data_IF_558364722016
#
_entry.id   IF_558364722016
#
_cell.length_a   1.000
_cell.length_b   1.000
_cell.length_c   1.000
_cell.angle_alpha   90.00
_cell.angle_beta   90.00
_cell.angle_gamma   90.00
#
_symmetry.space_group_name_H-M   'P 1'
#
loop_
_entity.id
_entity.type
_entity.pdbx_description
1 polymer ?
#
# COMPACT_ATOMS: atom_id res chain seq x y z
N UNK A 1 -22.44 71.22 27.54
CA UNK A 1 -21.94 70.79 26.16
C UNK A 1 -20.95 69.21 26.93
N UNK A 2 -21.26 68.04 26.76
CA UNK A 2 -20.46 67.22 26.90
C UNK A 2 -21.38 65.77 25.85
N UNK A 3 -20.58 65.91 24.82
CA UNK A 3 -20.73 64.54 23.83
C UNK A 3 -20.46 63.28 24.24
N UNK A 4 -21.25 62.30 24.72
CA UNK A 4 -21.05 60.66 24.93
C UNK A 4 -20.93 60.25 23.71
N UNK A 5 -19.66 59.91 23.22
CA UNK A 5 -19.76 59.33 21.97
C UNK A 5 -19.40 57.75 22.35
N UNK A 6 -20.52 56.88 21.80
CA UNK A 6 -20.83 55.40 22.00
C UNK A 6 -20.19 54.97 20.57
N UNK A 7 -19.05 54.11 20.99
CA UNK A 7 -17.80 53.21 20.26
C UNK A 7 -18.51 52.23 20.11
N UNK A 8 -18.58 52.06 18.52
CA UNK A 8 -19.44 50.85 17.82
C UNK A 8 -17.98 49.20 18.08
N UNK A 9 -18.15 48.75 19.14
CA UNK A 9 -16.86 47.70 18.75
C UNK A 9 -17.47 46.81 18.21
N UNK A 10 -16.75 46.40 16.65
CA UNK A 10 -17.40 45.60 15.60
C UNK A 10 -16.26 44.39 15.91
N UNK A 11 -17.23 43.05 16.40
CA UNK A 11 -16.49 42.07 16.95
C UNK A 11 -16.62 41.23 15.94
N UNK A 12 -15.30 41.41 14.75
CA UNK A 12 -14.91 40.73 14.07
C UNK A 12 -14.66 39.04 14.40
N UNK A 13 -15.99 38.19 15.02
CA UNK A 13 -15.84 36.50 14.57
C UNK A 13 -15.05 36.23 13.70
N UNK A 14 -14.05 35.31 13.56
CA UNK A 14 -13.85 34.33 12.33
C UNK A 14 -14.87 33.68 12.48
N UNK A 15 -15.63 33.73 11.50
CA UNK A 15 -16.57 32.70 11.18
C UNK A 15 -15.63 31.50 10.65
N UNK A 16 -15.23 30.59 11.17
CA UNK A 16 -14.75 29.17 10.45
C UNK A 16 -15.53 28.83 9.87
N UNK A 17 -15.21 29.03 8.33
CA UNK A 17 -15.73 28.33 7.05
C UNK A 17 -15.52 26.78 7.43
N UNK A 18 -16.47 25.79 7.95
CA UNK A 18 -16.40 24.82 7.73
C UNK A 18 -16.06 24.55 6.67
N UNK A 19 -15.26 23.12 7.35
CA UNK A 19 -14.24 22.69 5.92
C UNK A 19 -15.43 22.09 4.78
N UNK A 20 -14.96 22.66 3.96
CA UNK A 20 -15.74 23.19 2.32
C UNK A 20 -16.09 21.73 1.76
N UNK A 21 -15.64 20.35 2.58
CA UNK A 21 -15.74 18.99 2.15
C UNK A 21 -16.38 18.41 2.71
N UNK A 22 -16.85 17.88 4.05
CA UNK A 22 -17.43 17.43 4.64
C UNK A 22 -18.75 16.69 4.11
N UNK A 23 -19.78 17.45 3.76
CA UNK A 23 -20.51 17.11 2.52
C UNK A 23 -20.22 16.18 1.06
N UNK A 24 -18.82 16.32 0.58
CA UNK A 24 -18.84 15.68 -0.60
C UNK A 24 -19.13 14.55 -0.90
N UNK A 25 -20.03 13.78 -1.17
CA UNK A 25 -20.37 12.43 -2.45
C UNK A 25 -19.80 12.59 -3.31
N UNK A 26 -19.26 11.12 -3.14
CA UNK A 26 -18.43 10.74 -4.56
C UNK A 26 -19.17 10.01 -5.40
N UNK A 27 -19.83 10.46 -6.41
CA UNK A 27 -20.82 9.99 -7.50
C UNK A 27 -21.08 8.63 -7.38
N UNK A 28 -19.80 7.90 -7.29
CA UNK A 28 -19.76 6.10 -8.05
C UNK A 28 -19.69 5.58 -6.65
N UNK A 29 -19.79 6.25 -5.49
CA UNK A 29 -19.71 4.69 -4.12
C UNK A 29 -21.52 4.55 -4.14
N UNK A 30 -21.93 3.24 -4.13
CA UNK A 30 -22.63 2.84 -3.73
C UNK A 30 -23.33 3.29 -2.57
N UNK A 31 -24.68 3.87 -2.47
CA UNK A 31 -25.37 3.91 -0.79
C UNK A 31 -26.14 3.46 -0.60
N UNK A 32 -26.72 3.32 1.08
CA UNK A 32 -27.84 2.74 1.23
C UNK A 32 -28.90 3.87 1.51
N UNK A 33 -29.74 3.52 1.94
CA UNK A 33 -30.96 4.40 2.12
C UNK A 33 -31.24 5.46 3.34
N UNK A 34 -30.27 5.22 4.04
CA UNK A 34 -29.54 6.34 4.82
C UNK A 34 -28.82 7.13 5.06
N UNK A 35 -28.04 6.68 3.24
CA UNK A 35 -26.83 7.75 2.58
C UNK A 35 -25.56 7.58 2.89
N UNK A 36 -25.45 6.31 3.48
CA UNK A 36 -24.05 5.81 4.08
C UNK A 36 -23.15 4.98 2.69
N UNK A 37 -22.08 4.81 2.72
CA UNK A 37 -21.56 3.82 1.79
C UNK A 37 -22.09 2.68 2.21
N UNK A 38 -22.46 1.57 0.95
CA UNK A 38 -22.82 0.72 1.19
C UNK A 38 -21.50 -0.53 0.68
N UNK A 39 -20.78 -0.73 1.69
CA UNK A 39 -19.27 -1.50 1.51
C UNK A 39 -19.55 -3.07 0.84
N UNK A 40 -20.72 -3.61 1.43
CA UNK A 40 -20.84 -4.68 0.85
C UNK A 40 -21.52 -5.02 -0.60
N UNK A 41 -22.14 -3.76 -1.28
CA UNK A 41 -22.73 -3.59 -2.51
C UNK A 41 -21.52 -4.49 -3.52
N UNK A 42 -21.82 -5.27 -4.76
CA UNK A 42 -21.59 -5.61 -6.06
C UNK A 42 -19.93 -5.13 -6.22
N UNK A 43 -19.39 -5.87 -6.26
CA UNK A 43 -17.45 -5.35 -6.59
C UNK A 43 -18.19 -4.76 -8.18
N UNK A 44 -17.13 -3.33 -8.24
CA UNK A 44 -17.62 -2.67 -9.73
C UNK A 44 -16.88 -3.35 -10.48
N UNK A 45 -16.62 -2.71 -11.99
CA UNK A 45 -16.06 -3.16 -13.19
C UNK A 45 -15.76 -2.33 -14.24
N UNK A 46 -14.40 -2.16 -15.05
CA UNK A 46 -14.00 -1.68 -15.94
C UNK A 46 -14.96 -1.64 -16.51
N UNK A 47 -14.67 -0.69 -17.81
CA UNK A 47 -15.08 -0.78 -19.01
C UNK A 47 -14.89 -2.28 -19.94
N UNK A 48 -14.03 -2.75 -19.81
CA UNK A 48 -13.17 -3.94 -20.39
C UNK A 48 -13.55 -5.67 -19.31
N UNK A 49 -14.85 -5.07 -18.58
CA UNK A 49 -15.84 -6.29 -18.06
C UNK A 49 -14.66 -6.97 -16.92
N UNK A 50 -13.30 -6.65 -16.21
CA UNK A 50 -12.75 -6.54 -15.22
C UNK A 50 -12.95 -5.75 -13.77
N UNK A 51 -12.87 -7.03 -12.39
CA UNK A 51 -12.88 -6.02 -11.28
C UNK A 51 -11.78 -4.75 -11.42
N UNK A 52 -12.71 -4.10 -11.32
CA UNK A 52 -12.07 -2.37 -11.06
C UNK A 52 -11.17 -2.06 -9.45
N UNK A 53 -10.47 -2.24 -9.22
CA UNK A 53 -9.38 -1.53 -7.66
C UNK A 53 -9.47 -0.35 -7.89
N UNK A 54 -9.85 0.51 -8.14
CA UNK A 54 -9.70 2.05 -8.33
C UNK A 54 -10.65 2.07 -7.42
N UNK A 55 -9.94 3.52 -6.23
CA UNK A 55 -10.75 4.23 -4.68
C UNK A 55 -9.49 4.15 -3.85
N UNK A 56 -10.53 4.87 -2.82
CA UNK A 56 -9.59 5.02 -1.16
C UNK A 56 -9.31 4.01 -0.86
N UNK A 57 -8.58 2.97 -0.02
CA UNK A 57 -8.26 1.88 0.57
C UNK A 57 -7.68 1.94 1.68
N UNK A 58 -8.18 1.21 2.67
CA UNK A 58 -7.54 1.15 4.04
C UNK A 58 -7.11 -0.30 4.39
N UNK A 59 -5.57 -0.13 4.66
CA UNK A 59 -5.05 -1.57 4.80
C UNK A 59 -5.29 -1.83 6.08
N UNK A 60 -5.84 -2.57 7.00
CA UNK A 60 -5.95 -3.18 8.31
C UNK A 60 -4.37 -3.26 9.26
N UNK A 61 -4.49 -3.48 10.58
CA UNK A 61 -3.09 -3.70 11.10
C UNK A 61 -3.05 -5.25 10.32
N UNK A 62 -1.78 -6.05 10.01
CA UNK A 62 -1.41 -6.82 10.03
C UNK A 62 -0.58 -7.21 10.34
N UNK A 63 0.24 -8.57 11.04
CA UNK A 63 1.35 -9.29 11.60
C UNK A 63 2.29 -9.26 11.04
N UNK A 64 1.98 -9.31 9.65
CA UNK A 64 3.16 -9.56 8.53
C UNK A 64 3.82 -8.24 8.20
N UNK A 65 2.94 -7.47 8.71
CA UNK A 65 3.73 -5.85 8.57
C UNK A 65 5.06 -5.48 9.90
N UNK A 66 4.69 -6.59 10.64
CA UNK A 66 5.74 -6.68 12.09
C UNK A 66 7.19 -7.64 11.76
N UNK A 67 6.24 -8.62 11.13
CA UNK A 67 7.22 -10.04 11.17
C UNK A 67 6.63 -10.67 9.99
N UNK A 68 7.08 -10.87 8.71
CA UNK A 68 6.61 -11.89 8.12
C UNK A 68 6.63 -13.79 7.87
N UNK A 69 7.53 -13.81 9.03
CA UNK A 69 7.42 -15.17 9.43
C UNK A 69 6.54 -15.68 11.26
N UNK A 70 5.31 -14.82 11.09
CA UNK A 70 4.72 -15.50 12.21
C UNK A 70 3.95 -16.35 12.27
N UNK A 71 3.68 -16.85 11.06
CA UNK A 71 2.71 -18.56 10.93
C UNK A 71 3.56 -19.28 10.97
N UNK A 72 4.70 -19.31 10.61
CA UNK A 72 5.28 -20.89 9.90
C UNK A 72 6.49 -21.01 11.72
N UNK A 73 6.41 -22.11 12.16
CA UNK A 73 6.70 -22.85 13.14
C UNK A 73 8.35 -23.22 12.46
N UNK A 74 8.80 -23.83 11.29
CA UNK A 74 9.63 -24.68 10.60
C UNK A 74 11.26 -23.86 10.99
N UNK A 75 12.28 -24.06 11.48
CA UNK A 75 13.26 -24.19 11.54
C UNK A 75 13.58 -24.00 10.20
N UNK A 76 14.17 -23.25 9.24
CA UNK A 76 14.75 -22.86 7.96
C UNK A 76 14.05 -22.45 6.91
N UNK A 77 13.24 -21.29 6.98
CA UNK A 77 12.56 -20.67 5.98
C UNK A 77 14.01 -19.88 5.58
N UNK A 78 14.89 -19.41 6.76
CA UNK A 78 15.62 -18.72 6.09
C UNK A 78 17.08 -19.27 6.11
N UNK A 79 17.90 -19.20 4.74
CA UNK A 79 19.14 -19.32 4.46
C UNK A 79 20.23 -19.14 6.18
N UNK A 80 21.05 -19.83 6.43
CA UNK A 80 22.12 -19.27 7.48
C UNK A 80 22.50 -18.09 7.33
N UNK A 81 23.21 -17.73 6.43
CA UNK A 81 23.55 -16.08 5.67
C UNK A 81 22.81 -15.41 6.63
N UNK A 82 21.06 -15.52 6.05
CA UNK A 82 20.50 -14.41 5.90
C UNK A 82 19.82 -14.64 7.96
N UNK A 83 19.59 -15.60 8.49
CA UNK A 83 19.13 -15.78 9.79
C UNK A 83 20.64 -15.02 10.88
N UNK A 84 22.00 -15.06 10.15
CA UNK A 84 22.90 -14.35 10.58
C UNK A 84 22.68 -13.33 11.01
N UNK A 85 22.23 -12.49 9.77
CA UNK A 85 22.40 -11.16 9.07
C UNK A 85 20.75 -10.45 9.71
N UNK A 86 19.93 -11.06 9.73
CA UNK A 86 18.36 -10.54 11.02
C UNK A 86 19.13 -10.59 12.62
N UNK A 87 19.87 -11.73 13.21
CA UNK A 87 20.54 -11.80 14.31
C UNK A 87 21.20 -10.77 14.47
N UNK A 88 22.18 -9.66 13.60
CA UNK A 88 22.76 -8.74 13.53
C UNK A 88 22.07 -7.39 13.11
N UNK A 89 20.77 -7.64 12.73
CA UNK A 89 19.87 -6.41 12.86
C UNK A 89 19.26 -6.30 14.22
N UNK A 90 18.69 -7.44 15.07
CA UNK A 90 18.19 -7.52 16.33
C UNK A 90 19.20 -6.76 17.31
N UNK A 91 20.79 -7.61 17.33
CA UNK A 91 21.86 -7.00 18.39
C UNK A 91 22.20 -5.59 18.38
N UNK A 92 22.32 -4.89 17.80
CA UNK A 92 22.36 -3.59 16.90
C UNK A 92 20.92 -2.54 16.94
N UNK A 93 19.91 -3.23 17.68
CA UNK A 93 18.77 -2.59 17.81
C UNK A 93 17.82 -1.92 16.68
N UNK A 94 18.07 -2.66 15.51
CA UNK A 94 17.83 -2.34 13.78
C UNK A 94 18.29 -0.80 13.50
N UNK A 95 19.35 -0.68 14.18
CA UNK A 95 20.24 0.90 13.67
C UNK A 95 19.95 1.25 12.23
N UNK A 96 20.19 0.44 11.29
CA UNK A 96 20.42 0.51 9.98
C UNK A 96 19.13 0.37 9.00
N UNK A 97 17.76 0.24 10.09
CA UNK A 97 16.85 0.11 9.35
C UNK A 97 16.44 1.81 8.06
N UNK A 98 15.80 1.16 7.26
CA UNK A 98 15.72 2.09 6.03
C UNK A 98 14.97 3.23 6.45
N UNK A 99 13.80 3.10 7.10
CA UNK A 99 12.98 4.01 7.37
C UNK A 99 13.59 5.30 8.50
N UNK A 100 14.75 4.54 9.00
CA UNK A 100 15.46 5.98 9.64
C UNK A 100 16.27 6.58 8.99
N UNK A 101 16.79 6.39 7.85
CA UNK A 101 17.60 6.55 6.82
C UNK A 101 16.60 7.42 5.83
N UNK A 102 15.39 8.05 6.02
CA UNK A 102 14.13 8.35 5.11
C UNK A 102 14.47 7.36 3.25
N UNK A 103 14.97 6.35 3.66
CA UNK A 103 15.12 5.45 2.07
C UNK A 103 13.93 4.91 2.55
N UNK A 104 13.14 4.56 0.50
CA UNK A 104 12.15 3.73 0.55
C UNK A 104 11.99 2.35 1.41
N UNK A 105 10.65 1.96 1.59
CA UNK A 105 10.44 1.01 2.02
C UNK A 105 10.83 -0.38 1.13
N UNK A 106 10.83 -0.31 0.08
CA UNK A 106 11.14 -1.30 -0.94
C UNK A 106 9.88 -2.20 -0.84
N UNK A 107 9.95 -3.19 -0.66
CA UNK A 107 8.74 -4.52 -0.81
C UNK A 107 8.38 -4.40 0.73
N UNK A 108 8.46 -3.82 1.97
CA UNK A 108 7.52 -3.48 3.03
C UNK A 108 6.43 -2.37 2.56
N UNK A 109 6.46 -1.93 1.68
CA UNK A 109 5.13 -1.05 1.23
C UNK A 109 4.05 -2.32 0.53
N UNK A 110 4.59 -3.29 -0.01
CA UNK A 110 3.56 -4.24 -0.23
C UNK A 110 2.65 -4.51 1.26
N UNK A 111 3.35 -4.68 2.27
CA UNK A 111 2.57 -4.99 3.72
C UNK A 111 2.17 -4.02 4.48
N UNK A 112 2.63 -2.43 4.20
CA UNK A 112 2.43 -1.12 5.22
C UNK A 112 0.73 -0.95 5.20
N UNK A 113 0.28 -1.05 6.62
CA UNK A 113 -0.51 -0.39 7.12
C UNK A 113 -1.28 1.06 6.36
N UNK A 114 -2.51 1.00 6.03
CA UNK A 114 -2.96 2.36 6.37
C UNK A 114 -3.43 2.60 5.51
N UNK A 115 -3.66 4.04 4.84
CA UNK A 115 -4.21 4.34 3.23
C UNK A 115 -3.60 4.40 2.11
N UNK A 116 -4.62 3.95 0.82
CA UNK A 116 -3.38 3.67 0.08
C UNK A 116 -4.41 4.00 -0.88
N UNK A 117 -3.88 4.95 -2.30
CA UNK A 117 -4.88 5.07 -3.76
C UNK A 117 -4.84 4.21 -4.48
N UNK A 118 -5.42 3.04 -4.97
CA UNK A 118 -5.57 2.56 -6.74
C UNK A 118 -5.79 3.40 -7.70
N UNK A 119 -5.40 3.74 -8.31
CA UNK A 119 -5.61 4.10 -9.85
C UNK A 119 -5.44 3.26 -11.17
N UNK A 120 -6.76 2.88 -11.15
CA UNK A 120 -6.46 1.94 -12.23
C UNK A 120 -7.26 2.01 -13.72
N UNK A 121 -6.11 2.03 -14.99
CA UNK A 121 -6.09 1.75 -16.12
C UNK A 121 -6.21 0.86 -17.15
N UNK A 122 -6.60 0.29 -18.29
CA UNK A 122 -6.40 -1.15 -19.20
C UNK A 122 -4.71 -1.14 -19.28
N UNK A 123 -3.67 -0.26 -19.06
CA UNK A 123 -2.65 -0.25 -19.28
C UNK A 123 -1.17 -0.21 -18.38
N UNK A 124 -2.11 0.53 -17.08
CA UNK A 124 -1.39 0.38 -15.60
C UNK A 124 -2.26 0.79 -14.37
N UNK A 125 -1.85 -0.09 -13.33
CA UNK A 125 -2.64 0.57 -12.13
C UNK A 125 -1.24 1.24 -10.79
N UNK A 126 -1.88 2.13 -10.81
CA UNK A 126 -0.59 2.95 -9.85
C UNK A 126 -1.26 2.52 -8.20
N UNK A 127 -0.47 2.44 -7.39
CA UNK A 127 -0.57 2.17 -5.90
C UNK A 127 0.50 3.45 -5.34
N UNK A 128 -1.03 4.49 -4.50
CA UNK A 128 -0.62 5.32 -4.12
C UNK A 128 0.00 5.17 -2.74
N UNK A 129 0.82 5.53 -2.11
CA UNK A 129 1.14 4.91 -0.28
C UNK A 129 1.03 6.25 0.27
N UNK A 130 -0.21 6.48 1.30
CA UNK A 130 0.15 7.54 2.15
C UNK A 130 1.56 8.17 2.76
N UNK A 131 2.18 6.96 3.36
CA UNK A 131 3.46 6.83 3.60
C UNK A 131 4.93 7.50 2.52
N UNK A 132 5.75 7.97 3.14
CA UNK A 132 7.02 7.97 2.22
C UNK A 132 7.34 8.61 1.01
N UNK A 133 5.67 9.31 0.48
CA UNK A 133 5.80 10.11 -0.99
C UNK A 133 6.20 8.96 -2.15
N UNK A 134 5.71 7.42 -2.17
CA UNK A 134 6.49 6.73 -3.06
C UNK A 134 4.99 6.38 -3.42
N UNK A 135 5.32 5.96 -4.95
CA UNK A 135 4.14 5.12 -5.73
C UNK A 135 4.70 3.58 -6.50
N UNK A 136 3.75 2.81 -6.21
CA UNK A 136 3.76 1.44 -7.26
C UNK A 136 3.20 1.20 -8.47
N UNK A 137 4.14 1.09 -9.40
CA UNK A 137 3.67 0.83 -11.05
C UNK A 137 3.48 -0.80 -11.12
N UNK A 138 2.19 -1.18 -11.34
CA UNK A 138 1.94 -1.61 -11.57
C UNK A 138 1.33 -2.07 -13.52
N UNK A 139 2.49 -2.46 -14.40
CA UNK A 139 2.03 -3.01 -15.59
C UNK A 139 1.22 -3.99 -15.94
N UNK A 140 -0.30 -3.59 -16.76
CA UNK A 140 -1.65 -4.29 -17.06
C UNK A 140 -1.65 -4.58 -18.62
N UNK A 141 -0.43 -4.52 -19.39
CA UNK A 141 -0.14 -4.56 -20.63
C UNK A 141 -0.16 -5.56 -21.28
N UNK A 142 0.19 -6.48 -20.77
CA UNK A 142 0.53 -7.93 -20.84
C UNK A 142 1.95 -8.26 -21.14
N UNK A 143 2.61 -7.09 -20.70
CA UNK A 143 4.22 -7.67 -20.98
C UNK A 143 4.57 -8.50 -19.68
N UNK A 144 6.36 -9.45 -19.94
CA UNK A 144 6.44 -10.25 -19.70
C UNK A 144 7.39 -9.43 -18.78
N UNK A 145 7.65 -10.06 -17.68
CA UNK A 145 8.66 -10.02 -16.39
C UNK A 145 10.29 -9.52 -17.04
N UNK A 146 10.88 -8.75 -17.04
CA UNK A 146 12.35 -8.62 -17.60
C UNK A 146 13.18 -9.77 -16.78
N UNK A 147 14.05 -10.55 -17.78
CA UNK A 147 15.13 -11.45 -17.03
C UNK A 147 15.86 -10.42 -16.61
N UNK A 148 16.17 -10.01 -16.33
CA UNK A 148 17.45 -9.15 -15.67
C UNK A 148 17.06 -7.44 -15.47
N UNK A 149 15.97 -7.45 -14.57
CA UNK A 149 15.67 -6.29 -14.27
C UNK A 149 17.01 -5.05 -13.51
N UNK A 150 17.33 -4.12 -13.79
CA UNK A 150 17.90 -3.06 -13.12
C UNK A 150 17.25 -2.81 -11.89
N UNK A 151 17.94 -3.60 -10.52
CA UNK A 151 17.41 -3.60 -9.12
C UNK A 151 17.24 -1.79 -8.43
N UNK A 152 15.73 -1.84 -8.19
CA UNK A 152 15.27 -0.28 -7.82
C UNK A 152 14.66 -1.22 -6.46
N UNK A 153 14.43 0.42 -5.69
CA UNK A 153 13.46 0.66 -4.74
C UNK A 153 12.57 -0.54 -4.56
N UNK A 154 11.65 0.04 -5.38
CA UNK A 154 10.29 -1.06 -5.20
C UNK A 154 9.62 -2.25 -6.38
N UNK A 155 10.95 -2.41 -7.43
CA UNK A 155 10.95 -3.42 -8.39
C UNK A 155 10.10 -2.90 -9.44
N UNK A 156 10.04 -4.19 -10.22
CA UNK A 156 9.15 -3.65 -11.82
C UNK A 156 8.20 -4.95 -11.32
N UNK A 157 6.90 -4.58 -11.77
CA UNK A 157 5.52 -4.91 -11.26
C UNK A 157 4.71 -5.29 -12.73
N UNK A 158 4.53 -7.05 -12.62
CA UNK A 158 3.71 -6.95 -14.14
C UNK A 158 2.48 -7.44 -13.58
N UNK A 159 0.89 -7.31 -14.20
CA UNK A 159 -0.29 -7.56 -13.28
C UNK A 159 -0.66 -8.42 -14.62
N UNK A 160 -1.25 -9.31 -14.50
CA UNK A 160 -2.33 -10.14 -15.39
C UNK A 160 -3.60 -10.76 -14.46
N UNK A 161 -4.52 -10.98 -15.48
CA UNK A 161 -6.00 -11.67 -14.81
C UNK A 161 -6.31 -13.38 -14.75
N UNK A 162 -6.46 -13.74 -14.09
CA UNK A 162 -6.64 -15.35 -13.22
C UNK A 162 -8.19 -15.08 -13.48
N UNK A 163 -8.84 -15.36 -13.88
CA UNK A 163 -10.82 -15.29 -13.82
C UNK A 163 -10.93 -13.56 -13.28
N UNK A 164 -11.37 -13.17 -11.96
CA UNK A 164 -12.02 -12.40 -11.16
C UNK A 164 -10.50 -11.77 -10.78
N UNK A 165 -9.37 -12.58 -10.76
CA UNK A 165 -8.31 -12.25 -9.48
C UNK A 165 -7.38 -11.34 -9.85
N UNK A 166 -6.73 -10.21 -9.88
CA UNK A 166 -5.29 -9.29 -10.30
C UNK A 166 -4.36 -10.44 -9.64
N UNK A 167 -3.35 -10.85 -10.90
CA UNK A 167 -2.20 -11.44 -10.06
C UNK A 167 -0.96 -10.46 -10.59
N UNK A 168 -0.09 -10.02 -9.66
CA UNK A 168 0.72 -8.98 -9.75
C UNK A 168 1.99 -9.79 -9.48
N UNK A 169 3.13 -10.04 -10.00
CA UNK A 169 4.53 -10.08 -9.79
C UNK A 169 5.17 -9.17 -9.78
N UNK A 170 6.58 -9.47 -8.72
CA UNK A 170 6.99 -7.81 -8.75
C UNK A 170 8.41 -8.83 -8.59
N UNK A 171 9.68 -8.44 -9.07
CA UNK A 171 11.04 -8.70 -8.77
C UNK A 171 12.06 -7.33 -8.89
N UNK A 172 13.37 -7.47 -9.28
CA UNK A 172 14.35 -6.54 -9.42
C UNK A 172 14.18 -5.30 -8.12
N UNK A 173 13.79 -5.66 -6.65
CA UNK A 173 13.94 -5.27 -5.81
C UNK A 173 15.64 -4.77 -5.54
N UNK A 174 16.47 -3.89 -5.29
CA UNK A 174 17.57 -3.99 -4.46
C UNK A 174 17.71 -4.32 -2.94
N UNK A 175 18.83 -4.79 -2.58
CA UNK A 175 19.16 -5.57 -1.18
C UNK A 175 19.30 -4.37 -0.11
N UNK A 176 18.56 -2.90 -0.89
CA UNK A 176 18.91 -2.14 0.63
C UNK A 176 17.86 -2.27 1.75
N UNK A 177 16.79 -2.99 1.72
CA UNK A 177 15.34 -2.55 2.65
C UNK A 177 15.51 -4.38 3.04
N UNK A 178 14.35 -3.97 3.81
CA UNK A 178 13.74 -5.38 4.82
C UNK A 178 12.75 -5.78 3.80
N UNK A 179 12.31 -7.10 4.18
CA UNK A 179 10.97 -7.41 3.87
C UNK A 179 9.64 -7.09 5.11
N UNK A 180 10.05 -6.85 6.04
CA UNK A 180 9.40 -6.08 7.57
C UNK A 180 10.29 -5.31 8.29
N UNK A 181 9.13 -4.92 9.49
CA UNK A 181 9.58 -4.22 10.46
C UNK A 181 10.75 -5.28 11.94
N UNK A 182 10.50 -6.34 11.45
CA UNK A 182 11.04 -7.18 12.21
C UNK A 182 12.54 -6.84 11.85
N UNK A 183 12.65 -6.61 10.47
CA UNK A 183 14.63 -6.75 10.10
C UNK A 183 14.64 -7.68 9.22
N UNK A 184 13.55 -8.33 8.61
CA UNK A 184 14.19 -9.70 8.01
C UNK A 184 15.06 -9.50 6.51
N UNK A 185 16.26 -9.74 6.19
CA UNK A 185 16.64 -8.78 4.65
C UNK A 185 16.32 -10.02 3.75
N UNK A 186 16.63 -9.40 2.43
CA UNK A 186 16.24 -9.59 1.19
C UNK A 186 17.29 -9.54 0.46
N UNK A 187 17.45 -10.09 -0.39
CA UNK A 187 18.10 -10.25 -1.69
C UNK A 187 17.73 -9.77 -3.00
N UNK A 188 18.26 -9.01 -3.97
CA UNK A 188 18.51 -8.72 -5.63
C UNK A 188 17.35 -10.00 -6.12
N UNK A 189 17.55 -11.40 -5.47
CA UNK A 189 15.96 -12.35 -6.50
C UNK A 189 14.59 -12.26 -5.79
N UNK A 190 14.74 -11.29 -4.55
CA UNK A 190 13.22 -11.76 -4.49
C UNK A 190 12.17 -11.13 -5.67
N UNK A 191 11.20 -12.45 -5.26
CA UNK A 191 10.29 -12.69 -6.00
C UNK A 191 8.86 -12.04 -5.12
N UNK A 192 7.84 -11.46 -5.39
CA UNK A 192 6.89 -11.11 -4.94
C UNK A 192 5.34 -11.15 -5.41
N UNK A 193 4.95 -12.23 -5.44
CA UNK A 193 3.10 -13.09 -6.06
C UNK A 193 2.44 -12.05 -4.92
N UNK A 194 1.15 -11.00 -5.70
CA UNK A 194 0.24 -11.06 -4.97
C UNK A 194 -0.75 -11.62 -5.71
N UNK A 195 -1.62 -11.94 -5.20
CA UNK A 195 -3.23 -12.52 -5.42
C UNK A 195 -3.94 -11.16 -4.94
N UNK A 196 -5.04 -10.87 -5.42
CA UNK A 196 -5.58 -9.45 -5.18
C UNK A 196 -7.40 -10.01 -5.88
N UNK A 197 -8.07 -10.53 -4.92
CA UNK A 197 -9.51 -10.09 -5.50
C UNK A 197 -10.45 -9.56 -4.95
N UNK A 198 -11.19 -8.62 -5.42
CA UNK A 198 -12.04 -7.83 -5.16
C UNK A 198 -13.42 -8.07 -4.53
N UNK A 199 -13.97 -8.30 -3.27
CA UNK A 199 -15.13 -9.83 -2.87
C UNK A 199 -16.36 -8.86 -3.35
N UNK A 200 -16.35 -7.34 -2.89
CA UNK A 200 -17.44 -6.40 -2.86
C UNK A 200 -17.08 -5.04 -3.15
N UNK A 201 -17.51 -4.09 -2.72
CA UNK A 201 -17.49 -2.21 -3.24
C UNK A 201 -16.38 -2.16 -2.59
N UNK A 202 -16.35 -2.91 -0.75
CA UNK A 202 -15.37 -2.17 -0.05
C UNK A 202 -14.46 -3.20 0.80
N UNK A 203 -14.12 -4.50 -0.06
CA UNK A 203 -13.33 -5.55 0.64
C UNK A 203 -12.52 -6.11 -0.45
N UNK A 204 -11.31 -5.80 -0.14
CA UNK A 204 -10.04 -7.10 -1.41
C UNK A 204 -9.50 -7.99 -0.22
N UNK A 205 -9.59 -9.32 -0.70
CA UNK A 205 -8.86 -10.30 -0.21
C UNK A 205 -7.56 -10.34 -1.15
N UNK A 206 -6.59 -10.76 -0.42
CA UNK A 206 -5.18 -10.16 -0.79
C UNK A 206 -4.29 -11.51 -0.07
N UNK A 207 -3.39 -12.33 -0.97
CA UNK A 207 -2.84 -13.13 -0.79
C UNK A 207 -1.36 -12.18 -1.09
N UNK A 208 -0.18 -12.65 -0.49
CA UNK A 208 1.23 -12.65 -0.58
C UNK A 208 2.21 -13.82 -0.70
N UNK A 209 2.59 -13.93 -1.49
CA UNK A 209 3.99 -14.67 -1.63
C UNK A 209 5.16 -14.26 -1.77
N UNK A 210 6.38 -14.37 -1.07
CA UNK A 210 7.68 -13.74 -1.09
C UNK A 210 8.47 -15.33 -1.20
N UNK A 211 9.39 -14.91 -2.45
CA UNK A 211 10.08 -16.00 -2.55
C UNK A 211 11.56 -15.53 -2.99
N UNK A 212 12.68 -15.87 -2.20
CA UNK A 212 13.86 -15.42 -2.35
C UNK A 212 14.78 -16.58 -2.41
N UNK A 213 15.74 -17.08 -3.47
CA UNK A 213 16.54 -18.13 -3.30
C UNK A 213 17.73 -18.12 -2.56
N UNK A 214 18.25 -16.93 -2.05
CA UNK A 214 19.79 -16.32 -1.59
C UNK A 214 19.15 -16.12 -0.07
N UNK A 215 17.86 -16.18 0.46
CA UNK A 215 17.64 -15.18 1.41
C UNK A 215 16.68 -16.55 2.15
#
# INVERSE_FOLDING_TARGET
MKQVAIGIFLWLVPISLGAQWLNLSTPAIPRTADGKPNLTAPAPHTAEGKPDFSGLWRRGPSPYFLDVIQDPKDEGIFLPAAEELFRKHLADFRRDNPFSHCLPGGPLNILTPGLHRIIQSPAVAAVLYEGGSVYRQIFMDGRQMPKDPNPTWLGYSVGHWDGETLVVETAGFNDRTWLDMAGHPHSEQLRVTERLRRIDFGHIQRQVTLEDPQT
#
